data_IF_273838857221
#
_entry.id   IF_273838857221
#
_cell.length_a   1.000
_cell.length_b   1.000
_cell.length_c   1.000
_cell.angle_alpha   90.00
_cell.angle_beta   90.00
_cell.angle_gamma   90.00
#
_symmetry.space_group_name_H-M   'P 1'
#
loop_
_entity.id
_entity.type
_entity.pdbx_description
1 polymer ?
#
# COMPACT_ATOMS: atom_id res chain seq x y z
N UNK A 1 -0.40 -20.20 3.68
CA UNK A 1 0.55 -19.81 2.59
C UNK A 1 2.12 -19.94 2.85
N UNK A 2 2.84 -20.50 2.50
CA UNK A 2 4.51 -21.62 3.25
C UNK A 2 5.27 -21.12 2.26
N UNK A 3 5.76 -20.36 1.75
CA UNK A 3 6.55 -19.65 1.23
C UNK A 3 6.32 -18.19 1.48
N UNK A 4 7.18 -17.62 2.06
CA UNK A 4 7.18 -15.85 2.62
C UNK A 4 7.61 -14.87 1.76
N UNK A 5 6.57 -15.21 0.51
CA UNK A 5 6.76 -14.56 -0.44
C UNK A 5 5.62 -13.45 -0.36
N UNK A 6 6.21 -11.86 -0.29
CA UNK A 6 4.93 -10.46 -0.81
C UNK A 6 4.30 -10.81 -1.82
N UNK A 7 2.91 -10.65 -1.81
CA UNK A 7 2.13 -11.01 -3.34
C UNK A 7 1.47 -9.26 -3.16
N UNK A 8 2.05 -8.48 -4.29
CA UNK A 8 1.54 -6.71 -4.53
C UNK A 8 0.25 -7.09 -5.30
N UNK A 9 -0.49 -6.69 -5.05
CA UNK A 9 -2.02 -6.39 -5.68
C UNK A 9 -2.36 -4.95 -5.80
N UNK A 10 -2.70 -4.57 -7.12
CA UNK A 10 -3.10 -3.88 -7.45
C UNK A 10 -4.83 -3.55 -7.54
N UNK A 11 -5.32 -2.94 -6.63
CA UNK A 11 -6.81 -3.35 -6.58
C UNK A 11 -7.42 -2.08 -5.99
N UNK A 12 -8.67 -1.39 -6.63
CA UNK A 12 -9.29 -0.39 -6.43
C UNK A 12 -9.75 -0.85 -4.27
N UNK A 13 -10.30 0.60 -4.03
CA UNK A 13 -10.87 0.45 -2.42
C UNK A 13 -11.91 -0.64 -2.42
N UNK A 14 -12.42 -0.57 -3.39
CA UNK A 14 -13.54 -2.02 -3.22
C UNK A 14 -13.19 -3.24 -2.90
N UNK A 15 -12.61 -4.04 -3.19
CA UNK A 15 -11.45 -4.97 -3.24
C UNK A 15 -10.71 -4.99 -2.06
N UNK A 16 -10.13 -3.71 -1.83
CA UNK A 16 -9.22 -3.47 -0.79
C UNK A 16 -10.26 -3.90 0.34
N UNK A 17 -11.27 -3.33 1.21
CA UNK A 17 -12.22 -3.52 2.08
C UNK A 17 -12.31 -4.67 2.33
N UNK A 18 -12.82 -5.67 1.00
CA UNK A 18 -13.03 -7.26 0.85
C UNK A 18 -12.08 -8.10 1.39
N UNK A 19 -10.75 -7.56 1.12
CA UNK A 19 -9.74 -8.26 1.75
C UNK A 19 -9.50 -7.99 3.18
N UNK A 20 -9.42 -6.81 3.33
CA UNK A 20 -9.53 -5.76 5.17
C UNK A 20 -10.71 -7.16 5.97
N UNK A 21 -11.80 -7.19 5.29
CA UNK A 21 -12.49 -8.09 6.11
C UNK A 21 -12.63 -9.49 6.43
N UNK A 22 -11.39 -10.38 5.45
CA UNK A 22 -11.08 -11.23 5.38
C UNK A 22 -9.73 -11.30 6.39
N UNK A 23 -8.82 -10.77 5.87
CA UNK A 23 -7.55 -10.91 6.29
C UNK A 23 -6.70 -9.63 7.05
N UNK A 24 -7.13 -8.84 7.83
CA UNK A 24 -6.59 -7.19 8.04
C UNK A 24 -5.38 -7.34 9.32
N UNK A 25 -4.91 -8.59 9.84
CA UNK A 25 -3.47 -8.71 10.83
C UNK A 25 -2.81 -9.07 9.65
N UNK A 26 -2.78 -9.80 8.61
CA UNK A 26 -2.00 -9.79 7.51
C UNK A 26 -1.86 -8.92 6.49
N UNK A 27 -2.82 -7.99 5.91
CA UNK A 27 -2.43 -7.34 5.10
C UNK A 27 -1.64 -5.72 5.31
N UNK A 28 -0.97 -5.10 4.51
CA UNK A 28 -0.74 -4.05 4.73
C UNK A 28 -0.77 -3.21 3.36
N UNK A 29 -2.01 -1.81 3.43
CA UNK A 29 -2.45 -1.49 2.70
C UNK A 29 -1.94 -0.39 2.56
N UNK A 30 -1.03 -0.01 0.92
CA UNK A 30 -0.54 1.54 0.65
C UNK A 30 -1.66 2.74 0.14
N UNK A 31 -1.89 3.47 -0.02
CA UNK A 31 -2.46 4.07 -0.66
C UNK A 31 -1.01 5.46 -1.78
N UNK A 32 -1.62 5.36 -2.66
CA UNK A 32 -0.52 6.42 -3.40
C UNK A 32 -1.06 7.52 -4.50
N UNK A 33 -1.11 8.65 -3.69
CA UNK A 33 -1.47 10.10 -4.42
C UNK A 33 -0.10 10.58 -4.98
N UNK A 34 -0.79 11.28 -6.03
CA UNK A 34 0.44 12.57 -6.95
C UNK A 34 0.21 13.08 -5.97
N UNK A 35 1.46 14.40 -6.36
CA UNK A 35 1.47 15.62 -5.84
C UNK A 35 0.31 16.55 -5.49
N UNK A 36 -0.12 16.68 -6.41
CA UNK A 36 -0.88 18.06 -6.90
C UNK A 36 -2.31 16.96 -7.68
N UNK A 37 -3.39 18.09 -8.01
CA UNK A 37 -4.66 17.90 -9.03
C UNK A 37 -4.04 17.96 -10.16
N UNK A 38 -3.04 19.43 -10.57
CA UNK A 38 -2.69 19.02 -11.46
C UNK A 38 -1.80 18.53 -12.54
N UNK A 39 -0.90 17.49 -11.42
CA UNK A 39 -0.05 16.64 -11.90
C UNK A 39 -0.98 15.44 -12.10
N UNK A 40 -1.82 14.96 -11.58
CA UNK A 40 -2.70 14.02 -11.68
C UNK A 40 -3.30 14.59 -12.83
N UNK A 41 -4.05 15.18 -13.60
CA UNK A 41 -4.80 15.63 -14.58
C UNK A 41 -3.90 15.30 -16.01
N UNK A 42 -2.49 16.00 -15.50
CA UNK A 42 -1.35 16.07 -16.67
C UNK A 42 -0.77 14.35 -17.19
N UNK A 43 -1.02 13.84 -16.11
CA UNK A 43 -0.62 12.06 -16.02
C UNK A 43 -2.06 10.95 -16.62
N UNK A 44 -3.16 11.69 -16.20
CA UNK A 44 -4.38 11.57 -17.03
C UNK A 44 -4.67 11.81 -18.92
N UNK A 45 -4.09 13.10 -18.96
CA UNK A 45 -3.96 13.56 -20.22
C UNK A 45 -2.75 12.54 -20.99
N UNK A 46 -1.69 12.75 -20.20
CA UNK A 46 -0.21 12.00 -21.00
C UNK A 46 -0.72 10.41 -21.54
N UNK A 47 -1.38 9.50 -20.44
CA UNK A 47 -1.81 8.06 -20.46
C UNK A 47 -3.07 7.95 -21.66
N UNK A 48 -3.87 9.21 -22.18
CA UNK A 48 -4.72 8.65 -23.07
C UNK A 48 -4.65 9.61 -23.98
N UNK A 49 -5.12 9.69 -25.33
CA UNK A 49 -5.66 10.42 -25.82
C UNK A 49 -6.79 10.99 -26.47
N UNK A 50 -7.33 10.97 -24.61
CA UNK A 50 -8.82 11.40 -24.94
C UNK A 50 -9.51 12.93 -24.72
N UNK A 51 -10.56 12.62 -25.11
CA UNK A 51 -11.10 14.25 -24.93
C UNK A 51 -11.27 14.76 -23.81
N UNK A 52 -11.29 16.06 -23.45
CA UNK A 52 -11.94 17.01 -22.12
C UNK A 52 -13.03 16.23 -21.44
N UNK A 53 -13.50 15.96 -22.12
CA UNK A 53 -14.75 14.94 -21.40
C UNK A 53 -14.68 13.83 -20.52
N UNK A 54 -13.59 13.23 -21.49
CA UNK A 54 -13.58 11.53 -21.00
C UNK A 54 -12.16 11.76 -20.11
N UNK A 55 -11.36 12.53 -19.50
CA UNK A 55 -10.14 13.45 -18.55
C UNK A 55 -10.96 14.12 -17.40
N UNK A 56 -12.21 14.65 -17.56
CA UNK A 56 -12.80 15.25 -16.32
C UNK A 56 -13.42 14.22 -15.73
N UNK A 57 -14.46 13.41 -16.35
CA UNK A 57 -14.99 12.29 -15.63
C UNK A 57 -13.92 11.18 -15.13
N UNK A 58 -12.93 11.02 -15.95
CA UNK A 58 -11.85 10.20 -14.66
C UNK A 58 -11.10 11.02 -13.63
N UNK A 59 -11.20 12.52 -14.14
CA UNK A 59 -10.82 13.09 -12.41
C UNK A 59 -11.59 13.26 -11.57
N UNK A 60 -12.83 13.38 -11.80
CA UNK A 60 -13.75 13.48 -11.21
C UNK A 60 -13.83 12.16 -9.89
N UNK A 61 -14.26 10.66 -11.09
CA UNK A 61 -13.38 9.36 -10.06
C UNK A 61 -12.73 9.44 -9.46
N UNK A 62 -11.30 9.98 -9.65
CA UNK A 62 -9.99 10.14 -9.08
C UNK A 62 -10.32 10.57 -7.51
N UNK A 63 -11.06 11.68 -7.67
CA UNK A 63 -11.39 12.37 -6.70
C UNK A 63 -12.31 11.65 -5.44
N UNK A 64 -12.86 10.99 -5.79
CA UNK A 64 -13.79 10.02 -5.52
C UNK A 64 -12.76 8.43 -4.81
N UNK A 65 -12.12 8.01 -5.34
CA UNK A 65 -11.69 7.02 -4.73
C UNK A 65 -10.29 7.47 -3.70
N UNK A 66 -9.72 9.19 -4.19
CA UNK A 66 -9.00 9.81 -3.24
C UNK A 66 -9.85 9.78 -1.41
N UNK A 67 -10.86 10.07 -1.85
CA UNK A 67 -11.81 9.71 -0.33
C UNK A 67 -11.67 9.23 0.60
N UNK A 68 -11.38 8.22 -0.26
CA UNK A 68 -11.07 6.53 1.31
C UNK A 68 -9.81 6.42 1.57
N UNK A 69 -9.06 7.37 1.02
CA UNK A 69 -7.75 7.30 1.69
C UNK A 69 -7.52 7.03 3.27
N UNK A 70 -8.48 7.68 4.32
CA UNK A 70 -8.33 7.11 5.65
C UNK A 70 -8.40 5.45 6.05
N UNK A 71 -8.38 5.13 4.95
CA UNK A 71 -9.12 3.59 5.19
C UNK A 71 -7.58 2.73 5.02
N UNK A 72 -6.64 3.60 4.71
CA UNK A 72 -4.91 3.08 4.29
C UNK A 72 -4.48 3.14 5.46
N UNK A 73 -3.15 2.15 5.54
CA UNK A 73 -2.29 1.59 6.80
C UNK A 73 -1.39 3.16 6.31
N UNK A 74 -0.92 3.50 5.12
CA UNK A 74 0.26 4.32 4.60
C UNK A 74 -0.11 4.98 3.49
N UNK A 75 0.32 6.56 3.90
CA UNK A 75 -0.42 7.46 2.25
C UNK A 75 1.21 7.32 1.94
N UNK A 76 1.96 7.13 0.35
CA UNK A 76 2.86 7.47 -0.06
C UNK A 76 2.56 8.98 -1.36
N UNK A 77 3.18 9.87 -1.06
CA UNK A 77 2.64 11.20 -1.95
C UNK A 77 3.87 10.92 -3.28
N UNK A 78 3.06 11.12 -4.29
CA UNK A 78 4.32 10.05 -5.34
C UNK A 78 4.92 11.91 -5.95
N UNK A 79 5.64 12.73 -5.60
CA UNK A 79 6.28 13.23 -6.46
C UNK A 79 7.90 13.12 -6.97
N UNK A 80 8.34 12.01 -6.83
CA UNK A 80 9.47 11.12 -7.52
C UNK A 80 9.10 9.69 -7.39
N UNK A 81 9.93 9.03 -8.69
CA UNK A 81 9.28 7.30 -8.83
C UNK A 81 9.97 6.71 -7.96
N UNK A 82 11.43 7.04 -8.24
CA UNK A 82 12.37 6.55 -7.35
C UNK A 82 12.11 6.18 -5.56
N UNK A 83 12.22 7.89 -4.76
CA UNK A 83 11.42 7.85 -3.46
C UNK A 83 10.41 7.08 -3.40
N UNK A 84 9.50 7.12 -4.09
CA UNK A 84 8.11 6.52 -3.80
C UNK A 84 8.51 5.07 -3.77
N UNK A 85 9.27 4.15 -4.44
CA UNK A 85 9.80 3.04 -4.49
C UNK A 85 10.63 2.35 -3.04
N UNK A 86 11.43 3.70 -2.87
CA UNK A 86 12.16 3.77 -1.48
C UNK A 86 11.62 3.91 -0.32
N UNK A 87 10.23 4.60 0.07
CA UNK A 87 9.10 4.38 0.88
C UNK A 87 8.21 2.93 1.31
N UNK A 88 8.02 2.52 -0.49
CA UNK A 88 7.34 0.99 -0.14
C UNK A 88 8.58 0.10 0.40
N UNK A 89 9.49 0.26 0.01
CA UNK A 89 10.40 -1.02 0.53
C UNK A 89 10.97 -0.41 1.93
N UNK A 90 10.65 0.50 2.18
CA UNK A 90 10.79 1.11 3.74
C UNK A 90 9.76 0.47 4.68
N UNK A 91 8.22 0.55 4.44
CA UNK A 91 7.53 -0.20 4.77
C UNK A 91 7.08 -1.22 5.05
N UNK A 92 7.80 -2.31 3.80
CA UNK A 92 7.55 -3.58 3.56
C UNK A 92 8.69 -4.57 4.59
N UNK A 93 9.78 -3.81 4.82
CA UNK A 93 10.61 -3.93 6.03
C UNK A 93 10.44 -3.65 7.69
N UNK A 94 9.43 -2.51 7.56
CA UNK A 94 9.55 -2.19 8.88
C UNK A 94 8.05 -3.20 9.36
N UNK A 95 6.98 -3.64 8.33
CA UNK A 95 6.32 -4.27 8.86
C UNK A 95 6.38 -6.09 8.66
N UNK A 96 7.68 -6.13 8.52
CA UNK A 96 8.13 -7.95 8.96
C UNK A 96 8.68 -7.77 9.86
N UNK A 97 9.04 -6.59 10.76
CA UNK A 97 9.90 -6.33 11.96
C UNK A 97 8.63 -6.26 12.96
N UNK A 98 7.03 -6.52 12.50
CA UNK A 98 6.29 -5.99 13.48
C UNK A 98 5.98 -7.37 14.26
N UNK A 99 6.27 -7.57 15.88
CA UNK A 99 6.18 -8.88 16.84
C UNK A 99 5.28 -9.68 16.21
N UNK A 100 3.89 -9.32 16.34
CA UNK A 100 3.12 -10.30 16.02
C UNK A 100 3.24 -10.87 14.23
N UNK A 101 4.28 -10.48 13.77
CA UNK A 101 4.51 -11.44 12.00
C UNK A 101 6.07 -12.03 12.41
N UNK A 102 6.60 -11.89 13.54
CA UNK A 102 7.73 -13.22 13.84
C UNK A 102 7.30 -13.96 14.01
N UNK A 103 6.64 -15.13 13.46
CA UNK A 103 6.50 -16.34 13.95
C UNK A 103 7.20 -17.10 14.70
N UNK A 104 8.65 -16.94 14.44
CA UNK A 104 9.45 -17.74 15.74
C UNK A 104 10.22 -16.94 16.86
N UNK A 105 9.83 -15.55 17.47
CA UNK A 105 10.26 -14.74 18.33
C UNK A 105 9.75 -15.51 19.40
N UNK A 106 8.53 -15.83 19.57
CA UNK A 106 7.91 -16.62 21.25
C UNK A 106 9.04 -17.86 21.54
N UNK A 107 9.56 -18.69 20.54
CA UNK A 107 10.49 -19.66 20.64
C UNK A 107 11.90 -18.91 20.98
N UNK A 108 12.78 -18.07 20.16
CA UNK A 108 13.78 -17.31 20.39
C UNK A 108 13.67 -17.37 21.52
N UNK A 109 12.66 -16.66 22.46
CA UNK A 109 12.55 -15.88 23.79
C UNK A 109 12.52 -16.79 24.52
N UNK A 110 11.91 -17.84 24.55
CA UNK A 110 12.05 -18.91 25.44
C UNK A 110 13.85 -19.49 25.43
N UNK A 111 14.42 -19.57 24.65
CA UNK A 111 15.63 -20.69 24.30
C UNK A 111 16.64 -19.20 25.17
N UNK A 112 16.61 -17.98 25.04
CA UNK A 112 16.79 -17.00 25.48
C UNK A 112 16.95 -17.11 27.16
N UNK A 113 15.72 -17.46 27.62
CA UNK A 113 15.28 -17.44 29.08
C UNK A 113 15.99 -18.51 29.45
N UNK A 114 15.79 -19.71 29.02
CA UNK A 114 16.47 -20.66 29.72
C UNK A 114 18.07 -20.85 29.38
N UNK A 115 18.73 -20.01 28.89
CA UNK A 115 20.20 -20.43 28.65
C UNK A 115 20.52 -21.66 28.00
N UNK A 116 19.88 -22.25 27.38
CA UNK A 116 20.27 -22.82 26.29
C UNK A 116 20.71 -22.50 24.71
N UNK A 117 22.23 -22.55 24.70
CA UNK A 117 22.57 -21.71 23.52
C UNK A 117 22.22 -23.13 21.82
#
# INVERSE_FOLDING_TARGET
>A
MSSGCDVLFDIDWQGTQQIKAKARDDLVSIFVLPPSTAELEKRLITRAQDSAEVVAGRMARAADEMSHYPEYDYIIVNHDLDQSIDAVHTILKAERLRRSRQASLTEFMKQLREGCS
#
